data_IF_141668674345
#
_entry.id   IF_141668674345
#
_cell.length_a   1.000
_cell.length_b   1.000
_cell.length_c   1.000
_cell.angle_alpha   90.00
_cell.angle_beta   90.00
_cell.angle_gamma   90.00
#
_symmetry.space_group_name_H-M   'P 1'
#
loop_
_entity.id
_entity.type
_entity.pdbx_description
1 polymer ?
#
# COMPACT_ATOMS: atom_id res chain seq x y z
N UNK A 1 -4.81 0.04 30.81
CA UNK A 1 -4.81 -0.50 29.92
C UNK A 1 -4.05 0.05 28.48
N UNK A 2 -2.81 -0.78 28.55
CA UNK A 2 -1.83 -0.75 27.66
C UNK A 2 -1.27 0.34 26.99
N UNK A 3 0.01 0.84 27.28
CA UNK A 3 0.55 1.77 27.02
C UNK A 3 1.25 1.23 25.55
N UNK A 4 1.49 0.38 25.40
CA UNK A 4 2.25 -0.70 24.37
C UNK A 4 2.57 -0.23 23.35
N UNK A 5 1.79 0.75 22.51
CA UNK A 5 1.86 1.10 20.92
C UNK A 5 2.49 2.26 20.69
N UNK A 6 3.28 2.94 21.82
CA UNK A 6 3.80 4.31 21.45
C UNK A 6 5.36 4.45 21.65
N UNK A 7 6.07 3.20 21.87
CA UNK A 7 7.56 2.83 22.45
C UNK A 7 8.38 3.11 21.49
N UNK A 8 8.20 3.04 20.50
CA UNK A 8 9.28 3.14 18.87
C UNK A 8 9.58 4.67 18.49
N UNK A 9 8.81 5.62 18.33
CA UNK A 9 8.76 6.60 17.79
C UNK A 9 9.63 7.25 18.84
N UNK A 10 8.61 7.40 20.32
CA UNK A 10 9.98 8.29 21.28
C UNK A 10 11.19 8.05 21.52
N UNK A 11 11.75 6.85 21.46
CA UNK A 11 13.17 6.92 21.83
C UNK A 11 13.96 7.85 21.20
N UNK A 12 14.34 7.99 19.81
CA UNK A 12 15.06 8.67 19.05
C UNK A 12 14.60 10.14 19.75
N UNK A 13 13.45 10.52 19.75
CA UNK A 13 13.58 12.11 19.89
C UNK A 13 14.17 12.16 21.48
N UNK A 14 13.66 11.44 22.08
CA UNK A 14 14.32 11.69 23.73
C UNK A 14 15.62 11.70 23.81
N UNK A 15 16.39 11.21 22.92
CA UNK A 15 17.68 11.19 22.92
C UNK A 15 18.36 12.24 22.32
N UNK A 16 19.20 13.73 22.54
CA UNK A 16 20.41 14.52 22.04
C UNK A 16 21.01 14.02 20.75
N UNK A 17 19.79 13.52 19.67
CA UNK A 17 20.58 12.77 18.40
C UNK A 17 20.69 13.67 17.43
N UNK A 18 22.08 14.31 16.77
CA UNK A 18 22.17 15.08 15.79
C UNK A 18 21.64 15.01 14.76
N UNK A 19 20.81 15.74 14.50
CA UNK A 19 19.48 16.02 13.19
C UNK A 19 20.35 14.92 11.73
N UNK A 20 21.27 15.43 11.35
CA UNK A 20 22.24 14.94 10.00
C UNK A 20 22.40 13.25 10.75
N UNK A 21 22.88 12.87 11.99
CA UNK A 21 22.46 11.43 11.62
C UNK A 21 21.18 10.59 11.65
N UNK A 22 20.58 11.34 12.03
CA UNK A 22 19.02 10.59 11.72
C UNK A 22 18.57 10.76 10.66
N UNK A 23 18.56 11.89 9.97
CA UNK A 23 18.55 11.96 8.20
C UNK A 23 18.99 10.59 8.06
N UNK A 24 20.54 10.43 8.15
CA UNK A 24 21.32 9.77 6.83
C UNK A 24 20.65 8.38 7.65
N UNK A 25 20.19 8.60 8.46
CA UNK A 25 19.73 6.95 8.98
C UNK A 25 18.42 6.77 8.23
N UNK A 26 17.41 7.38 8.35
CA UNK A 26 16.46 7.38 7.68
C UNK A 26 16.53 7.03 6.26
N UNK A 27 17.07 7.89 5.60
CA UNK A 27 17.71 8.01 4.32
C UNK A 27 18.01 6.25 3.88
N UNK A 28 19.32 6.08 4.35
CA UNK A 28 19.28 4.55 4.45
C UNK A 28 18.47 3.48 4.18
N UNK A 29 17.88 3.58 5.58
CA UNK A 29 16.45 2.66 5.78
C UNK A 29 15.75 2.60 4.49
N UNK A 30 15.08 3.70 4.22
CA UNK A 30 14.46 4.04 2.62
C UNK A 30 14.83 3.63 1.69
N UNK A 31 16.27 3.69 1.56
CA UNK A 31 16.71 3.20 0.09
C UNK A 31 17.01 1.90 0.04
N UNK A 32 17.44 1.25 1.43
CA UNK A 32 17.29 -0.42 1.69
C UNK A 32 15.98 -1.19 1.51
N UNK A 33 15.06 0.10 1.69
CA UNK A 33 13.59 -0.71 1.54
C UNK A 33 12.53 -0.52 0.09
N UNK A 34 13.56 0.39 -0.37
CA UNK A 34 13.25 0.80 -2.23
C UNK A 34 13.85 -0.24 -2.90
N UNK A 35 14.90 -1.02 -2.68
CA UNK A 35 16.00 -1.81 -3.13
C UNK A 35 15.43 -3.20 -2.94
N UNK A 36 14.69 -3.31 -2.06
CA UNK A 36 14.26 -5.22 -1.76
C UNK A 36 13.33 -5.01 -2.75
N UNK A 37 11.94 -4.04 -2.72
CA UNK A 37 11.34 -4.25 -3.95
C UNK A 37 11.60 -4.17 -5.15
N UNK A 38 12.67 -3.46 -5.22
CA UNK A 38 13.16 -3.20 -7.29
C UNK A 38 13.82 -4.48 -7.19
N UNK A 39 14.60 -5.04 -6.40
CA UNK A 39 15.11 -6.51 -7.10
C UNK A 39 14.19 -7.23 -7.89
N UNK A 40 13.42 -7.34 -6.24
CA UNK A 40 12.32 -8.69 -6.25
C UNK A 40 11.72 -8.37 -7.96
N UNK A 41 11.07 -6.95 -7.83
CA UNK A 41 10.33 -6.45 -8.98
C UNK A 41 10.91 -7.03 -10.45
N UNK A 42 12.62 -6.71 -10.36
CA UNK A 42 13.46 -6.94 -11.45
C UNK A 42 13.51 -8.22 -12.03
N UNK A 43 13.58 -8.90 -10.82
CA UNK A 43 13.82 -10.79 -10.86
C UNK A 43 12.44 -11.26 -11.45
N UNK A 44 11.60 -10.67 -11.13
CA UNK A 44 10.26 -11.23 -11.56
C UNK A 44 9.40 -10.97 -13.36
N UNK A 45 9.72 -9.80 -13.16
CA UNK A 45 9.87 -8.68 -14.66
C UNK A 45 10.83 -9.65 -15.66
N UNK A 46 12.29 -9.83 -15.47
CA UNK A 46 12.80 -10.96 -16.46
C UNK A 46 12.69 -11.99 -16.50
N UNK A 47 11.97 -12.69 -15.26
CA UNK A 47 11.39 -14.08 -15.30
C UNK A 47 10.22 -14.00 -16.42
N UNK A 48 9.29 -13.53 -16.75
CA UNK A 48 7.76 -13.06 -17.29
C UNK A 48 8.24 -12.46 -18.92
N UNK A 49 9.13 -11.41 -18.93
CA UNK A 49 9.91 -11.45 -20.32
C UNK A 49 10.78 -12.54 -20.96
N UNK A 50 11.26 -13.34 -20.32
CA UNK A 50 11.88 -14.46 -20.37
C UNK A 50 10.89 -15.58 -20.87
N UNK A 51 9.70 -15.97 -20.11
CA UNK A 51 8.24 -17.07 -20.72
C UNK A 51 8.10 -16.35 -21.81
N UNK A 52 7.75 -15.09 -21.86
CA UNK A 52 6.55 -14.84 -23.10
C UNK A 52 5.13 -15.05 -23.16
N UNK A 53 4.42 -14.17 -24.14
CA UNK A 53 3.50 -14.54 -24.13
C UNK A 53 2.18 -13.76 -23.16
N UNK A 54 3.13 -12.95 -22.86
CA UNK A 54 2.25 -12.37 -21.38
C UNK A 54 2.06 -11.01 -21.89
N UNK A 55 0.98 -9.95 -21.71
CA UNK A 55 0.81 -8.41 -21.43
C UNK A 55 0.69 -7.69 -20.37
N UNK A 56 0.23 -8.59 -19.39
CA UNK A 56 -0.01 -7.82 -18.22
C UNK A 56 -0.08 -8.91 -17.48
N UNK A 57 0.64 -8.85 -16.16
CA UNK A 57 0.77 -9.57 -14.62
C UNK A 57 0.55 -9.07 -13.62
N UNK A 58 -0.34 -9.66 -12.90
CA UNK A 58 -0.76 -9.16 -11.36
C UNK A 58 0.61 -9.60 -10.70
N UNK A 59 0.62 -8.34 -9.65
CA UNK A 59 2.03 -8.68 -8.88
C UNK A 59 1.56 -7.84 -7.68
N UNK A 60 1.40 -9.09 -6.69
CA UNK A 60 1.24 -8.83 -5.44
C UNK A 60 2.40 -7.64 -5.06
N UNK A 61 2.17 -6.29 -4.01
CA UNK A 61 2.57 -5.82 -3.18
C UNK A 61 1.97 -5.79 -2.20
N UNK A 62 2.74 -5.75 -0.65
CA UNK A 62 1.82 -5.48 0.70
C UNK A 62 2.41 -4.44 0.76
N UNK A 63 1.43 -3.46 1.39
CA UNK A 63 1.88 -2.61 2.32
C UNK A 63 1.02 -2.88 4.18
N UNK A 64 2.06 -3.46 4.57
CA UNK A 64 1.68 -3.42 6.37
C UNK A 64 1.43 -2.44 7.35
N UNK A 65 0.17 -1.20 6.49
CA UNK A 65 0.27 -0.43 7.44
C UNK A 65 -1.34 0.38 8.13
N UNK A 66 -1.56 0.20 9.10
CA UNK A 66 -2.59 0.08 10.06
C UNK A 66 -2.84 1.37 11.09
N UNK A 67 -1.98 2.20 10.93
CA UNK A 67 -2.30 3.29 12.35
C UNK A 67 -2.92 4.51 12.02
N UNK A 68 -3.67 4.68 10.25
CA UNK A 68 -4.38 5.70 9.63
C UNK A 68 -6.19 5.29 10.47
N UNK A 69 -6.01 3.77 10.67
CA UNK A 69 -7.49 3.78 11.36
C UNK A 69 -7.69 4.34 12.34
N UNK A 70 -8.88 4.86 12.38
CA UNK A 70 -9.51 5.45 13.63
C UNK A 70 -10.28 4.12 14.27
N UNK A 71 -10.51 2.81 14.96
CA UNK A 71 -10.99 1.83 15.23
C UNK A 71 -9.87 1.21 15.82
N UNK A 72 -9.38 0.11 14.89
CA UNK A 72 -8.27 -0.73 15.35
C UNK A 72 -7.62 -0.80 13.97
N UNK A 73 -6.03 -1.17 14.71
CA UNK A 73 -4.69 -1.45 13.39
C UNK A 73 -4.30 -2.72 13.14
N UNK A 74 -5.30 -3.64 13.29
CA UNK A 74 -5.23 -4.47 12.80
C UNK A 74 -4.90 -5.25 11.47
N UNK A 75 -5.51 -4.05 10.32
CA UNK A 75 -5.07 -4.58 8.74
C UNK A 75 -3.96 -4.05 8.51
N UNK A 76 -2.31 -3.92 9.64
CA UNK A 76 -1.19 -3.65 9.56
C UNK A 76 -0.62 -5.38 9.07
N UNK A 77 -1.31 -6.35 10.28
CA UNK A 77 -0.89 -7.95 10.00
C UNK A 77 -1.65 -8.73 8.73
N UNK A 78 -2.61 -7.68 7.49
CA UNK A 78 -3.23 -8.81 6.79
C UNK A 78 -2.21 -9.24 5.65
N UNK A 79 -0.94 -8.42 5.22
CA UNK A 79 -0.70 -8.54 3.67
C UNK A 79 -0.04 -10.51 3.73
N UNK A 80 0.86 -10.79 5.17
CA UNK A 80 1.20 -12.30 5.42
C UNK A 80 -0.37 -13.00 5.49
N UNK A 81 -0.94 -13.09 6.18
CA UNK A 81 -2.32 -13.62 5.85
C UNK A 81 -3.24 -13.97 4.82
N UNK A 82 -3.05 -13.04 3.96
CA UNK A 82 -3.70 -12.31 2.63
C UNK A 82 -3.15 -13.98 1.71
N UNK A 83 -1.67 -13.66 1.84
CA UNK A 83 -0.76 -14.92 0.76
C UNK A 83 -1.12 -16.42 1.58
N UNK A 84 -1.03 -16.18 2.70
CA UNK A 84 -1.35 -17.88 3.24
C UNK A 84 -2.84 -18.58 2.97
N UNK A 85 -3.56 -17.60 2.55
CA UNK A 85 -4.77 -17.88 2.46
C UNK A 85 -5.03 -18.50 0.61
N UNK A 86 -4.06 -17.51 0.17
CA UNK A 86 -4.25 -17.91 -1.35
C UNK A 86 -3.21 -19.42 -1.72
N UNK A 87 -2.22 -19.62 -0.86
CA UNK A 87 -1.58 -20.43 -1.03
C UNK A 87 -1.71 -22.19 -0.37
N UNK A 88 -3.29 -21.46 0.33
CA UNK A 88 -3.72 -22.75 1.64
C UNK A 88 -3.82 -24.34 0.89
N UNK A 89 -3.40 -25.38 1.30
CA UNK A 89 -3.46 -26.75 1.10
C UNK A 89 -4.83 -26.88 0.68
N UNK A 90 -6.17 -26.42 1.41
CA UNK A 90 -7.68 -27.09 1.26
C UNK A 90 -8.00 -26.19 -0.26
N UNK A 91 -7.36 -25.20 -0.73
CA UNK A 91 -7.71 -25.10 -2.45
C UNK A 91 -7.23 -25.59 -3.16
N UNK A 92 -7.82 -25.28 -4.71
CA UNK A 92 -6.50 -25.55 -5.71
C UNK A 92 -6.20 -23.96 -6.37
N UNK A 93 -5.05 -24.11 -7.05
CA UNK A 93 -4.71 -22.72 -7.67
C UNK A 93 -5.64 -22.48 -8.77
N UNK A 94 -6.42 -22.63 -9.15
CA UNK A 94 -6.97 -22.32 -10.21
C UNK A 94 -8.26 -21.38 -9.98
N UNK A 95 -8.46 -20.30 -10.72
CA UNK A 95 -9.42 -18.76 -10.65
C UNK A 95 -10.51 -19.70 -11.50
N UNK A 96 -11.31 -18.95 -11.11
CA UNK A 96 -12.66 -19.23 -11.16
C UNK A 96 -13.44 -19.43 -12.80
N UNK A 97 -12.43 -18.74 -13.26
CA UNK A 97 -12.26 -18.52 -14.92
C UNK A 97 -11.35 -19.33 -15.45
N UNK A 98 -10.46 -20.43 -14.74
CA UNK A 98 -9.73 -21.25 -15.18
C UNK A 98 -8.20 -20.90 -15.09
N UNK A 99 -7.75 -18.87 -14.75
CA UNK A 99 -6.38 -19.16 -15.13
C UNK A 99 -5.59 -19.86 -13.82
N UNK A 100 -4.51 -20.08 -14.13
CA UNK A 100 -3.19 -20.47 -13.26
C UNK A 100 -2.71 -19.93 -12.79
N UNK A 101 -2.76 -19.73 -11.28
CA UNK A 101 -2.53 -19.09 -10.05
C UNK A 101 -0.64 -19.59 -10.08
N UNK A 102 -0.19 -20.83 -10.40
CA UNK A 102 1.54 -21.02 -10.23
C UNK A 102 2.02 -20.39 -11.59
N UNK A 103 1.10 -20.35 -12.34
CA UNK A 103 2.18 -19.63 -13.90
C UNK A 103 2.31 -18.07 -13.54
N UNK A 104 3.73 -17.73 -12.90
CA UNK A 104 4.36 -16.58 -12.83
C UNK A 104 3.25 -15.50 -13.54
N UNK A 105 2.89 -15.47 -15.02
CA UNK A 105 2.20 -14.85 -15.93
C UNK A 105 0.95 -14.41 -15.72
N UNK A 106 0.39 -15.46 -15.06
CA UNK A 106 -1.17 -14.59 -14.37
C UNK A 106 -0.70 -14.16 -12.82
N UNK A 107 0.31 -14.63 -11.64
CA UNK A 107 0.37 -13.86 -10.78
C UNK A 107 1.89 -13.93 -9.88
N UNK A 108 2.49 -12.93 -9.41
CA UNK A 108 3.92 -12.88 -9.60
C UNK A 108 3.56 -11.95 -7.69
N UNK A 109 4.45 -12.36 -6.98
CA UNK A 109 4.29 -10.78 -5.55
C UNK A 109 6.20 -10.74 -5.16
N UNK A 110 6.12 -9.24 -4.90
CA UNK A 110 7.41 -8.80 -4.43
C UNK A 110 7.28 -7.97 -3.21
N UNK A 111 6.65 -8.85 -2.37
CA UNK A 111 7.08 -8.57 -0.59
C UNK A 111 6.14 -7.64 -0.66
N UNK A 112 6.68 -7.03 0.54
CA UNK A 112 6.27 -5.87 1.48
C UNK A 112 6.61 -4.64 1.47
N UNK A 113 6.41 -3.64 1.54
CA UNK A 113 6.83 -2.23 1.82
C UNK A 113 7.28 -2.52 3.49
N UNK A 114 8.86 -2.33 4.12
CA UNK A 114 8.78 -2.24 5.37
C UNK A 114 8.45 -1.30 6.12
N UNK A 115 7.06 -0.94 6.22
CA UNK A 115 6.55 0.00 6.70
C UNK A 115 6.83 0.43 8.21
N UNK A 116 7.05 -0.61 9.16
CA UNK A 116 7.14 -0.57 10.42
C UNK A 116 8.74 0.17 10.63
N UNK A 117 9.64 -1.08 9.97
CA UNK A 117 10.80 0.43 10.24
C UNK A 117 11.17 1.10 9.30
N UNK A 118 10.64 1.84 8.16
CA UNK A 118 10.80 3.43 8.32
C UNK A 118 10.31 4.20 9.31
N UNK A 119 8.95 3.69 9.93
CA UNK A 119 8.18 4.54 10.83
C UNK A 119 9.02 4.64 12.19
N UNK A 120 9.47 3.52 12.98
CA UNK A 120 10.57 3.24 13.98
C UNK A 120 11.55 3.80 13.88
N UNK A 121 12.22 4.58 12.50
CA UNK A 121 13.23 5.58 11.65
C UNK A 121 12.51 6.94 12.39
N UNK A 122 11.30 7.01 12.37
CA UNK A 122 10.95 8.58 12.64
C UNK A 122 10.75 9.39 11.47
N UNK A 123 10.54 8.48 10.54
CA UNK A 123 9.96 9.32 8.98
C UNK A 123 8.63 9.70 9.27
N UNK A 124 7.64 10.70 8.79
CA UNK A 124 6.90 11.05 8.77
C UNK A 124 5.93 10.79 7.86
N UNK A 125 4.61 10.97 8.15
CA UNK A 125 3.52 10.21 6.94
C UNK A 125 4.11 10.83 5.80
N UNK A 126 4.16 11.81 5.39
CA UNK A 126 3.91 12.27 4.39
C UNK A 126 4.75 11.65 3.38
N UNK A 127 6.23 11.69 4.03
CA UNK A 127 7.40 11.04 3.44
C UNK A 127 7.02 9.31 3.55
N UNK A 128 6.72 8.82 4.45
CA UNK A 128 6.03 7.47 4.05
C UNK A 128 5.01 7.08 2.89
N UNK A 129 4.15 7.73 3.20
CA UNK A 129 3.29 7.75 1.87
C UNK A 129 4.08 7.97 0.28
N UNK A 130 5.16 9.12 0.20
CA UNK A 130 5.73 9.14 -0.50
C UNK A 130 6.56 7.44 -1.27
N UNK A 131 7.46 7.02 0.00
CA UNK A 131 8.25 5.46 -0.52
C UNK A 131 7.16 4.79 -0.94
N UNK A 132 5.39 4.28 -0.38
CA UNK A 132 4.61 3.83 -0.95
C UNK A 132 4.37 4.13 -2.03
N UNK A 133 3.93 5.54 -2.73
CA UNK A 133 4.02 5.48 -4.07
C UNK A 133 5.20 5.01 -5.00
N UNK A 134 6.57 5.29 -4.28
CA UNK A 134 7.52 4.90 -5.50
C UNK A 134 7.77 3.31 -5.69
N UNK A 135 7.00 2.92 -4.38
CA UNK A 135 7.29 1.10 -4.46
C UNK A 135 5.99 0.65 -5.36
N UNK A 136 5.03 1.86 -5.38
CA UNK A 136 4.69 1.65 -6.89
C UNK A 136 4.86 1.43 -8.27
N UNK A 137 5.40 2.51 -8.05
CA UNK A 137 6.28 3.21 -9.23
C UNK A 137 7.50 1.93 -9.83
N UNK A 138 8.12 1.33 -8.74
CA UNK A 138 8.83 0.14 -8.83
C UNK A 138 8.58 -1.07 -9.54
N UNK A 139 7.22 -1.04 -9.24
CA UNK A 139 6.22 -2.43 -9.50
C UNK A 139 6.08 -2.15 -11.20
N UNK A 140 5.80 -1.04 -11.43
CA UNK A 140 5.38 -0.59 -12.82
C UNK A 140 6.49 0.03 -13.95
N UNK A 141 7.82 -0.20 -13.15
CA UNK A 141 8.70 0.06 -13.99
C UNK A 141 8.89 -1.11 -14.91
N UNK A 142 8.76 -2.35 -13.84
CA UNK A 142 9.25 -3.92 -15.06
C UNK A 142 8.27 -3.78 -15.57
N UNK A 143 7.85 -3.88 -17.04
CA UNK A 143 7.12 -4.36 -17.86
C UNK A 143 7.16 -6.07 -17.70
N UNK A 144 6.08 -6.78 -17.72
CA UNK A 144 4.29 -6.49 -18.09
C UNK A 144 3.72 -6.48 -16.90
N UNK A 145 4.81 -5.93 -15.28
CA UNK A 145 4.02 -6.19 -13.99
C UNK A 145 3.14 -5.08 -13.89
N UNK A 146 1.91 -5.58 -13.21
CA UNK A 146 0.82 -4.60 -12.94
C UNK A 146 0.28 -4.34 -11.29
N UNK A 147 0.36 -3.66 -10.46
CA UNK A 147 0.93 -4.01 -9.09
C UNK A 147 -0.99 -4.36 -8.45
N UNK A 148 -1.55 -4.89 -7.33
CA UNK A 148 -1.92 -5.59 -7.22
C UNK A 148 -1.59 -5.05 -5.40
N UNK A 149 -2.23 -4.18 -4.92
CA UNK A 149 -1.97 -3.85 -3.62
C UNK A 149 -2.64 -4.89 -2.50
N UNK A 150 -2.00 -5.01 -1.42
CA UNK A 150 -2.45 -6.12 -0.31
C UNK A 150 -2.58 -4.95 0.56
N UNK A 151 -3.97 -4.67 1.23
CA UNK A 151 -3.86 -4.13 2.16
C UNK A 151 -3.53 -4.02 4.02
N UNK A 152 -2.91 -2.83 4.26
CA UNK A 152 -3.18 -2.54 5.65
C UNK A 152 -4.75 -1.77 5.60
N UNK A 153 -4.91 -0.57 6.20
CA UNK A 153 -6.05 0.01 5.39
C UNK A 153 -6.01 0.75 4.86
N UNK A 154 -7.13 1.10 4.73
CA UNK A 154 -7.77 2.52 3.52
C UNK A 154 -6.91 3.66 3.36
N UNK A 155 -6.21 3.98 4.15
CA UNK A 155 -5.47 5.46 3.79
C UNK A 155 -4.15 5.07 2.76
N UNK A 156 -3.96 3.41 2.42
CA UNK A 156 -2.62 3.17 1.36
C UNK A 156 -3.59 3.50 0.00
N UNK A 157 -4.93 3.38 -0.09
CA UNK A 157 -5.31 3.90 -1.64
C UNK A 157 -4.94 5.26 -2.41
N UNK A 158 -4.58 6.61 -1.16
CA UNK A 158 -4.28 7.23 -1.61
C UNK A 158 -3.01 7.59 -2.62
N UNK A 159 -1.87 7.19 -2.03
CA UNK A 159 -0.64 7.08 -2.59
C UNK A 159 -0.40 5.94 -3.53
N UNK A 160 -1.15 4.48 -3.51
CA UNK A 160 -1.10 3.83 -4.62
C UNK A 160 -2.22 4.11 -5.91
N UNK A 161 -3.04 5.31 -5.82
CA UNK A 161 -3.48 5.87 -7.13
C UNK A 161 -3.18 6.93 -7.11
N UNK A 162 -2.32 7.95 -6.78
CA UNK A 162 -1.87 8.84 -7.04
C UNK A 162 -0.14 8.26 -7.69
N UNK A 163 0.63 7.25 -7.60
CA UNK A 163 1.34 6.90 -8.35
C UNK A 163 1.58 5.91 -9.73
N UNK A 164 0.48 5.36 -9.49
CA UNK A 164 -0.47 4.74 -10.71
C UNK A 164 -0.56 5.96 -11.79
N UNK A 165 -1.55 6.93 -10.91
CA UNK A 165 -2.22 8.26 -12.36
C UNK A 165 -0.45 9.21 -12.74
N UNK A 166 0.16 9.30 -11.82
CA UNK A 166 1.44 10.11 -12.57
C UNK A 166 2.00 9.01 -13.61
N UNK A 167 2.24 7.80 -13.22
CA UNK A 167 3.02 6.52 -13.95
C UNK A 167 2.66 6.52 -15.42
N UNK A 168 1.12 6.61 -15.67
CA UNK A 168 0.21 6.57 -16.75
C UNK A 168 0.19 8.24 -17.61
N UNK A 169 0.60 8.93 -16.81
CA UNK A 169 0.53 10.21 -17.04
C UNK A 169 -1.16 10.98 -17.30
N UNK A 170 -2.17 10.74 -16.50
CA UNK A 170 -3.29 11.03 -16.47
C UNK A 170 -4.05 10.14 -15.10
N UNK A 171 -5.44 10.76 -14.84
CA UNK A 171 -6.04 10.58 -13.94
C UNK A 171 -6.93 8.99 -14.92
N UNK A 172 -7.32 7.95 -13.81
CA UNK A 172 -7.91 7.02 -13.98
C UNK A 172 -9.38 6.98 -13.33
N UNK A 173 -10.19 5.93 -14.21
CA UNK A 173 -11.66 5.77 -13.40
C UNK A 173 -11.56 4.55 -12.27
N UNK A 174 -12.03 5.24 -11.10
CA UNK A 174 -11.96 4.20 -10.23
C UNK A 174 -13.26 3.34 -9.98
N UNK A 175 -13.49 1.87 -9.72
CA UNK A 175 -14.39 0.90 -8.82
C UNK A 175 -14.29 0.98 -7.38
N UNK A 176 -14.89 1.66 -6.81
CA UNK A 176 -14.77 1.73 -5.51
C UNK A 176 -15.90 0.67 -4.59
N UNK A 177 -15.02 -0.26 -4.16
CA UNK A 177 -16.21 -1.61 -3.48
C UNK A 177 -16.21 -1.03 -1.77
N UNK A 178 -16.99 -0.45 -0.68
CA UNK A 178 -16.81 -0.65 0.14
C UNK A 178 -18.24 0.06 1.12
N UNK A 179 -18.27 -0.36 2.29
CA UNK A 179 -19.33 -0.20 2.61
C UNK A 179 -19.60 2.05 3.12
N UNK A 180 -18.30 2.24 3.43
CA UNK A 180 -18.08 3.95 3.85
C UNK A 180 -17.59 4.36 2.36
N UNK A 181 -17.53 6.36 2.58
CA UNK A 181 -17.40 6.86 1.12
C UNK A 181 -15.75 6.96 1.16
N UNK A 182 -15.29 7.20 2.57
CA UNK A 182 -13.68 7.78 2.60
C UNK A 182 -13.29 9.15 2.14
N UNK A 183 -14.54 9.52 2.26
CA UNK A 183 -14.23 11.04 1.38
C UNK A 183 -13.84 12.19 2.57
N UNK A 184 -13.89 12.18 4.15
CA UNK A 184 -13.50 13.33 5.29
C UNK A 184 -12.45 13.85 4.17
N UNK A 185 -12.78 15.85 4.80
CA UNK A 185 -11.56 16.35 3.87
C UNK A 185 -10.38 16.14 5.35
N UNK A 186 -10.84 15.68 6.61
CA UNK A 186 -9.93 15.40 7.63
C UNK A 186 -10.20 14.53 8.82
N UNK A 187 -10.60 13.92 8.94
CA UNK A 187 -11.08 12.82 9.42
C UNK A 187 -10.19 13.08 11.22
N UNK A 188 -10.83 13.26 12.44
CA UNK A 188 -10.12 13.59 13.58
C UNK A 188 -8.62 14.01 13.27
N UNK A 189 -8.75 15.10 12.19
CA UNK A 189 -7.19 16.08 12.24
C UNK A 189 -6.13 15.25 11.27
N UNK A 190 -6.12 13.82 11.15
CA UNK A 190 -5.25 13.03 10.59
C UNK A 190 -5.82 13.47 9.01
N UNK A 191 -5.33 13.81 8.02
CA UNK A 191 -5.55 14.28 6.34
C UNK A 191 -5.25 12.60 5.42
N UNK A 192 -4.33 12.03 6.09
CA UNK A 192 -4.26 10.46 5.87
C UNK A 192 -5.09 9.01 6.42
N UNK A 193 -5.94 9.89 6.88
CA UNK A 193 -7.09 9.01 8.18
C UNK A 193 -7.62 7.82 6.82
N UNK A 194 -7.75 6.25 7.62
CA UNK A 194 -8.52 5.54 6.28
C UNK A 194 -9.60 6.26 5.94
N UNK A 195 -10.55 6.92 6.33
CA UNK A 195 -12.07 7.76 6.58
C UNK A 195 -11.52 9.04 5.19
N UNK A 196 -10.30 9.20 4.99
CA UNK A 196 -10.40 10.67 4.08
C UNK A 196 -9.14 10.15 2.66
N UNK A 197 -8.80 9.04 2.43
CA UNK A 197 -8.29 8.50 1.47
C UNK A 197 -8.49 8.82 0.10
N UNK A 198 -9.76 9.04 -0.12
CA UNK A 198 -10.75 9.38 -1.57
C UNK A 198 -10.84 10.48 -1.73
N UNK A 199 -11.35 11.86 -0.62
CA UNK A 199 -10.53 13.10 -0.38
C UNK A 199 -9.47 13.19 -1.08
N UNK A 200 -8.41 12.86 -0.75
CA UNK A 200 -7.13 13.14 -1.11
C UNK A 200 -6.75 12.61 -2.52
N UNK A 201 -7.70 11.46 -3.01
CA UNK A 201 -7.51 11.53 -4.23
C UNK A 201 -8.06 11.79 -5.32
N UNK A 202 -9.41 12.76 -4.94
CA UNK A 202 -10.06 13.53 -5.79
C UNK A 202 -9.42 14.87 -5.65
N UNK A 203 -9.11 15.49 -4.72
CA UNK A 203 -8.15 16.77 -4.79
C UNK A 203 -7.01 16.55 -5.13
N UNK A 204 -6.37 15.69 -5.45
CA UNK A 204 -4.99 15.82 -6.24
C UNK A 204 -5.35 15.62 -7.64
N UNK A 205 -6.01 15.14 -8.19
CA UNK A 205 -7.24 14.84 -9.55
C UNK A 205 -6.61 13.88 -10.42
N UNK A 206 -6.25 12.99 -9.19
CA UNK A 206 -5.81 11.64 -9.98
C UNK A 206 -7.29 10.74 -10.87
N UNK A 207 -8.01 10.84 -9.81
CA UNK A 207 -9.54 10.06 -10.77
C UNK A 207 -10.57 10.94 -11.31
N UNK A 208 -10.84 10.50 -12.76
CA UNK A 208 -11.77 11.02 -13.49
C UNK A 208 -13.34 10.89 -13.10
N UNK A 209 -13.43 9.26 -12.83
CA UNK A 209 -14.47 8.81 -12.35
C UNK A 209 -14.18 8.06 -10.82
N UNK A 210 -15.51 8.28 -10.08
CA UNK A 210 -15.72 7.65 -8.68
C UNK A 210 -16.37 7.21 -8.69
N UNK A 211 -16.63 5.69 -9.10
CA UNK A 211 -18.18 4.50 -8.91
C UNK A 211 -18.10 4.10 -7.57
N UNK A 212 -18.50 4.70 -6.39
CA UNK A 212 -18.83 3.19 -5.40
C UNK A 212 -19.99 2.62 -4.94
N UNK A 213 -20.06 1.76 -4.94
CA UNK A 213 -21.15 0.49 -4.70
C UNK A 213 -20.80 0.36 -3.30
N UNK A 214 -22.09 -0.34 -1.97
CA UNK A 214 -21.60 -0.94 -0.97
C UNK A 214 -22.36 -0.33 0.06
N UNK A 215 -22.26 1.19 -0.52
CA UNK A 215 -22.08 2.10 0.77
C UNK A 215 -24.19 2.33 1.97
N UNK A 216 -23.59 1.86 2.93
CA UNK A 216 -24.78 1.48 3.85
C UNK A 216 -24.03 2.21 5.25
N UNK A 217 -24.13 3.85 5.20
CA UNK A 217 -23.96 4.56 6.08
C UNK A 217 -25.16 5.03 7.00
N UNK A 218 -24.89 4.66 8.12
CA UNK A 218 -26.31 5.34 8.97
C UNK A 218 -25.51 6.70 9.74
N UNK A 219 -25.15 7.77 9.38
CA UNK A 219 -25.20 8.93 9.82
C UNK A 219 -26.13 9.04 11.27
N UNK A 220 -26.30 8.27 12.09
CA UNK A 220 -26.83 8.82 13.34
C UNK A 220 -25.22 9.60 13.89
N UNK A 221 -25.25 11.11 13.94
CA UNK A 221 -25.36 12.28 14.44
C UNK A 221 -25.18 11.26 16.24
N UNK A 222 -23.62 10.82 16.54
CA UNK A 222 -23.95 10.93 18.59
C UNK A 222 -24.15 12.02 18.76
N UNK A 223 -25.00 12.65 18.66
CA UNK A 223 -25.59 14.24 19.53
C UNK A 223 -24.51 13.79 21.15
#
# INVERSE_FOLDING_TARGET
MSIIGKRGIHYLKTANIPPELLERGQNRVIDASLTLIRERAKLKGELLRALGGVKAASTLLGVPLGHNSSFLQGPAFAPPRIREAIWCGSTNSSTEEGKELNDPRVLTDVGDVPVQEIRDCGVDDDRLMNVISESVKLVMEEDPLRPLVLGGDHSISFPVVRAVSEKLGGPVDILHLDAHPDIYHCFEGNKYSHASSFARIMEGGYARRLFASGYQINNKRRA
#
